data_IF_305847751977
#
_entry.id   IF_305847751977
#
_cell.length_a   1.000
_cell.length_b   1.000
_cell.length_c   1.000
_cell.angle_alpha   90.00
_cell.angle_beta   90.00
_cell.angle_gamma   90.00
#
_symmetry.space_group_name_H-M   'P 1'
#
loop_
_entity.id
_entity.type
_entity.pdbx_description
1 polymer ?
#
# COMPACT_ATOMS: atom_id res chain seq x y z
N UNK A 1 11.40 -10.27 -9.00
CA UNK A 1 12.35 -9.22 -8.50
C UNK A 1 13.35 -9.78 -8.36
N UNK A 2 14.79 -9.03 -9.02
CA UNK A 2 15.94 -9.34 -9.23
C UNK A 2 16.52 -8.05 -8.51
N UNK A 3 17.20 -8.44 -8.18
CA UNK A 3 18.38 -7.81 -7.03
C UNK A 3 19.70 -7.77 -7.81
N UNK A 4 20.27 -6.39 -8.75
CA UNK A 4 21.36 -6.12 -9.46
C UNK A 4 22.37 -5.62 -8.69
N UNK A 5 22.36 -5.21 -7.57
CA UNK A 5 23.23 -5.18 -6.19
C UNK A 5 23.02 -5.69 -4.82
N UNK A 6 23.77 -5.71 -3.95
CA UNK A 6 23.13 -5.85 -2.81
C UNK A 6 22.26 -4.98 -1.86
N UNK A 7 22.21 -3.84 -2.86
CA UNK A 7 21.02 -2.56 -2.46
C UNK A 7 20.57 -2.57 -3.03
N UNK A 8 20.45 -2.75 -4.60
CA UNK A 8 19.31 -2.31 -5.76
C UNK A 8 18.53 -3.55 -5.84
N UNK A 9 16.97 -3.04 -5.56
CA UNK A 9 16.30 -4.15 -6.24
C UNK A 9 15.34 -3.66 -7.45
N UNK A 10 15.32 -4.36 -8.50
CA UNK A 10 14.11 -3.65 -9.48
C UNK A 10 13.42 -5.14 -8.92
N UNK A 11 12.09 -4.66 -10.21
CA UNK A 11 10.64 -5.38 -9.65
C UNK A 11 9.88 -4.41 -10.51
N UNK A 12 9.24 -5.82 -11.45
CA UNK A 12 7.93 -5.23 -12.44
C UNK A 12 7.23 -6.52 -12.28
N UNK A 13 5.81 -5.96 -12.75
CA UNK A 13 4.76 -6.84 -12.61
C UNK A 13 3.91 -6.82 -13.77
N UNK A 14 3.46 -7.70 -15.09
CA UNK A 14 2.64 -7.58 -15.79
C UNK A 14 1.29 -8.56 -15.11
N UNK A 15 0.28 -7.34 -15.52
CA UNK A 15 -1.29 -8.20 -15.55
C UNK A 15 -1.89 -8.37 -16.60
N UNK A 16 -2.55 -9.86 -17.13
CA UNK A 16 -3.06 -10.05 -18.16
C UNK A 16 -4.36 -10.77 -17.87
N UNK A 17 -5.56 -9.90 -18.52
CA UNK A 17 -6.58 -10.67 -18.17
C UNK A 17 -7.02 -11.87 -19.21
N UNK A 18 -7.20 -13.22 -18.41
CA UNK A 18 -8.12 -14.28 -19.06
C UNK A 18 -8.78 -14.75 -19.88
N UNK A 19 -9.76 -14.28 -18.26
CA UNK A 19 -11.15 -14.06 -18.57
C UNK A 19 -11.87 -13.39 -17.44
N UNK A 20 -12.99 -12.37 -17.85
CA UNK A 20 -13.33 -11.57 -16.63
C UNK A 20 -15.26 -11.30 -16.83
N UNK A 21 -15.83 -11.12 -15.98
CA UNK A 21 -16.46 -10.48 -16.21
C UNK A 21 -17.39 -9.28 -16.08
N UNK A 22 -16.58 -8.16 -15.94
CA UNK A 22 -16.73 -7.23 -15.60
C UNK A 22 -17.41 -6.10 -16.73
N UNK A 23 -18.47 -6.80 -17.78
CA UNK A 23 -19.04 -6.55 -18.28
C UNK A 23 -20.69 -6.19 -17.58
N UNK A 24 -20.96 -7.05 -16.59
CA UNK A 24 -21.99 -6.98 -15.77
C UNK A 24 -21.37 -5.86 -14.59
N UNK A 25 -20.39 -5.36 -14.68
CA UNK A 25 -20.78 -4.78 -13.14
C UNK A 25 -21.32 -3.05 -13.17
N UNK A 26 -22.73 -3.12 -12.65
CA UNK A 26 -23.63 -2.06 -13.48
C UNK A 26 -23.35 -0.54 -12.43
N UNK A 27 -22.01 -0.58 -11.77
CA UNK A 27 -21.51 0.65 -10.97
C UNK A 27 -20.60 1.20 -11.74
N UNK A 28 -20.93 2.20 -12.84
CA UNK A 28 -20.74 2.71 -13.52
C UNK A 28 -20.23 4.35 -13.44
N UNK A 29 -21.13 4.94 -12.62
CA UNK A 29 -20.83 6.45 -11.69
C UNK A 29 -20.93 6.36 -10.61
N UNK A 30 -19.74 6.17 -9.53
CA UNK A 30 -20.06 6.63 -8.16
C UNK A 30 -21.25 8.10 -8.06
N UNK A 31 -21.91 8.00 -6.84
CA UNK A 31 -22.44 9.07 -6.99
C UNK A 31 -21.84 10.59 -7.10
N UNK A 32 -22.58 11.71 -7.73
CA UNK A 32 -21.30 12.81 -7.33
C UNK A 32 -21.53 13.41 -6.12
N UNK A 33 -21.38 12.48 -4.93
CA UNK A 33 -21.43 13.25 -3.25
C UNK A 33 -20.09 13.32 -2.47
N UNK A 34 -19.00 13.08 -3.42
CA UNK A 34 -17.65 13.28 -3.05
C UNK A 34 -16.82 14.62 -4.27
N UNK A 35 -16.28 15.55 -3.16
CA UNK A 35 -15.46 16.75 -4.17
C UNK A 35 -14.11 16.06 -4.47
N UNK A 36 -13.65 14.90 -4.03
CA UNK A 36 -12.13 14.50 -3.75
C UNK A 36 -11.86 14.66 -5.26
N UNK A 37 -10.46 14.46 -5.58
CA UNK A 37 -10.09 13.95 -6.58
C UNK A 37 -9.77 12.09 -6.54
N UNK A 38 -10.37 11.61 -7.40
CA UNK A 38 -10.46 9.95 -7.64
C UNK A 38 -8.86 9.55 -7.59
N UNK A 39 -8.46 9.21 -6.78
CA UNK A 39 -7.35 8.47 -6.57
C UNK A 39 -7.71 6.58 -6.30
N UNK A 40 -8.62 6.63 -6.03
CA UNK A 40 -9.07 4.48 -5.99
C UNK A 40 -10.35 4.31 -6.84
N UNK A 41 -11.44 5.34 -7.01
CA UNK A 41 -12.51 4.95 -7.44
C UNK A 41 -11.79 4.63 -8.66
N UNK A 42 -11.38 5.48 -9.98
CA UNK A 42 -11.08 4.36 -11.21
C UNK A 42 -10.51 2.91 -11.47
N UNK A 43 -10.64 2.21 -9.61
CA UNK A 43 -9.99 0.97 -10.04
C UNK A 43 -11.15 0.08 -11.42
N UNK A 44 -11.33 0.54 -11.86
CA UNK A 44 -12.40 -0.36 -12.89
C UNK A 44 -11.86 0.18 -14.45
N UNK A 45 -11.77 1.38 -14.18
CA UNK A 45 -11.20 1.34 -15.82
C UNK A 45 -9.97 1.36 -15.69
N UNK A 46 -8.74 0.89 -14.71
CA UNK A 46 -7.75 -0.23 -14.56
C UNK A 46 -7.59 -1.09 -15.07
N UNK A 47 -9.40 -1.75 -14.34
CA UNK A 47 -8.81 -3.15 -14.48
C UNK A 47 -9.53 -3.69 -15.86
N UNK A 48 -10.31 -3.26 -16.47
CA UNK A 48 -11.02 -3.61 -18.04
C UNK A 48 -9.99 -3.26 -18.46
N UNK A 49 -8.74 -3.36 -18.73
CA UNK A 49 -7.60 -3.41 -19.99
C UNK A 49 -7.07 -4.61 -19.67
N UNK A 50 -6.75 -5.29 -20.73
CA UNK A 50 -6.34 -6.67 -21.14
C UNK A 50 -5.07 -7.12 -20.54
N UNK A 51 -4.91 -6.53 -20.82
CA UNK A 51 -3.03 -6.13 -20.58
C UNK A 51 -2.07 -4.94 -19.96
N UNK A 52 -1.63 -4.79 -18.80
CA UNK A 52 -1.41 -3.44 -18.38
C UNK A 52 0.13 -4.23 -17.16
N UNK A 53 1.13 -3.15 -17.24
CA UNK A 53 2.06 -2.95 -16.18
C UNK A 53 1.28 -2.81 -15.11
N UNK A 54 1.32 -3.60 -14.36
CA UNK A 54 0.78 -3.17 -12.05
C UNK A 54 2.06 -2.63 -11.81
N UNK A 55 3.20 -2.85 -11.85
CA UNK A 55 4.25 -2.11 -11.31
C UNK A 55 5.56 -1.50 -11.92
N UNK A 56 6.46 -1.04 -12.34
CA UNK A 56 8.10 -1.21 -12.65
C UNK A 56 8.71 -0.27 -11.75
N UNK A 57 9.05 -0.53 -10.32
CA UNK A 57 10.20 0.12 -9.99
C UNK A 57 11.19 -0.22 -9.66
N UNK A 58 12.55 0.79 -9.21
CA UNK A 58 13.80 0.54 -8.76
C UNK A 58 13.71 0.86 -7.48
N UNK A 59 14.31 0.33 -6.46
CA UNK A 59 13.94 0.51 -5.25
C UNK A 59 16.10 0.27 -4.56
N UNK A 60 16.63 1.22 -3.69
CA UNK A 60 17.93 1.48 -3.53
C UNK A 60 17.58 1.01 -1.74
N UNK A 61 18.08 0.12 -0.79
CA UNK A 61 18.05 0.18 0.82
C UNK A 61 19.19 0.12 0.95
N UNK A 62 19.30 0.53 2.12
CA UNK A 62 20.60 1.07 2.77
C UNK A 62 20.18 0.89 4.16
N UNK A 63 21.22 -0.27 5.01
CA UNK A 63 21.08 -0.01 6.67
C UNK A 63 21.99 1.21 7.26
N UNK A 64 21.81 1.89 7.28
CA UNK A 64 22.41 3.44 7.94
C UNK A 64 23.03 2.73 9.31
N UNK A 65 23.08 1.67 10.15
CA UNK A 65 23.78 1.48 11.51
C UNK A 65 22.52 2.32 12.53
N UNK A 66 22.79 1.31 13.90
CA UNK A 66 22.00 1.66 14.90
C UNK A 66 20.58 1.68 15.06
N UNK A 67 20.05 0.43 14.40
CA UNK A 67 19.05 0.16 13.84
C UNK A 67 18.19 1.17 12.85
N UNK A 68 18.85 2.45 11.87
CA UNK A 68 18.04 3.05 11.03
C UNK A 68 18.22 2.11 9.71
N UNK A 69 17.65 2.41 8.86
CA UNK A 69 17.20 1.88 7.94
C UNK A 69 16.88 2.92 6.79
N UNK A 70 17.13 3.17 5.58
CA UNK A 70 16.47 3.92 4.39
C UNK A 70 16.77 3.05 3.40
N UNK A 71 15.26 3.43 2.78
CA UNK A 71 15.31 3.32 1.11
C UNK A 71 15.24 4.79 0.50
N UNK A 72 15.05 4.66 -0.79
CA UNK A 72 14.79 5.49 -1.78
C UNK A 72 14.10 4.72 -3.24
N UNK A 73 13.12 4.93 -3.86
CA UNK A 73 12.51 4.10 -4.90
C UNK A 73 11.74 4.91 -5.45
N UNK A 74 12.03 4.43 -6.77
CA UNK A 74 10.56 5.34 -8.14
C UNK A 74 10.30 4.72 -9.32
N UNK A 75 9.60 4.92 -9.73
CA UNK A 75 9.20 4.32 -10.96
C UNK A 75 8.08 4.14 -10.93
N UNK A 76 6.69 3.53 -11.12
CA UNK A 76 5.77 3.01 -11.12
C UNK A 76 6.01 2.46 -9.87
N UNK A 77 5.18 3.21 -9.13
CA UNK A 77 5.10 2.05 -7.82
C UNK A 77 4.16 0.99 -7.50
N UNK A 78 2.63 1.39 -8.21
CA UNK A 78 1.22 0.89 -8.32
C UNK A 78 0.48 0.63 -9.56
N UNK A 79 -0.60 0.07 -9.76
CA UNK A 79 -1.29 0.42 -10.63
C UNK A 79 -1.64 1.95 -11.48
N UNK A 80 -2.40 2.44 -9.96
CA UNK A 80 -2.71 3.78 -9.76
C UNK A 80 -1.78 5.21 -10.43
N UNK A 81 -0.67 5.07 -9.72
CA UNK A 81 0.59 5.71 -9.13
C UNK A 81 2.06 5.34 -9.45
N UNK A 82 2.12 6.22 -10.21
CA UNK A 82 4.00 6.24 -10.08
C UNK A 82 4.78 7.59 -9.82
N UNK A 83 5.88 7.62 -9.53
CA UNK A 83 6.69 9.10 -9.10
C UNK A 83 7.86 7.71 -8.03
N UNK A 84 8.44 8.88 -7.25
CA UNK A 84 9.42 8.79 -6.36
C UNK A 84 9.47 8.64 -4.82
N UNK A 85 9.76 8.09 -4.29
CA UNK A 85 9.76 8.39 -2.52
C UNK A 85 11.16 8.08 -2.09
N UNK A 86 11.06 7.95 -0.59
CA UNK A 86 11.78 7.52 0.57
C UNK A 86 11.24 7.75 1.66
N UNK A 87 11.84 6.18 2.42
CA UNK A 87 11.54 6.27 3.60
C UNK A 87 12.71 5.82 4.61
N UNK A 88 12.42 6.09 6.01
CA UNK A 88 13.32 6.31 7.06
C UNK A 88 12.60 5.23 7.83
N UNK A 89 13.13 4.04 8.50
CA UNK A 89 12.94 3.34 9.64
C UNK A 89 13.95 3.60 10.70
N UNK A 90 13.07 3.36 11.99
CA UNK A 90 14.14 3.28 13.32
C UNK A 90 13.54 2.33 13.83
N UNK A 91 14.35 0.88 14.32
CA UNK A 91 13.71 -0.41 14.83
C UNK A 91 15.03 -0.30 15.27
N UNK A 92 15.11 -1.04 16.75
CA UNK A 92 15.86 -1.18 17.38
C UNK A 92 15.51 -2.49 17.48
N UNK A 93 17.11 -3.40 17.76
CA UNK A 93 16.76 -5.02 18.42
C UNK A 93 16.25 -4.98 19.22
N UNK A 94 15.55 -6.22 19.41
CA UNK A 94 14.76 -6.99 20.39
C UNK A 94 13.79 -6.31 20.83
N UNK A 95 13.22 -4.82 19.85
CA UNK A 95 12.31 -3.71 20.09
C UNK A 95 10.80 -4.21 19.90
N UNK A 96 9.99 -3.94 20.64
CA UNK A 96 8.47 -4.12 20.56
C UNK A 96 8.11 -3.10 19.72
N UNK A 97 8.80 -2.23 19.43
CA UNK A 97 8.19 -0.84 18.76
C UNK A 97 9.06 -0.52 17.56
N UNK A 98 8.85 0.17 16.88
CA UNK A 98 9.47 1.06 15.91
C UNK A 98 8.65 2.55 15.27
N UNK A 99 9.27 3.50 14.27
CA UNK A 99 9.36 4.19 13.70
C UNK A 99 9.67 4.36 12.30
N UNK A 100 8.45 4.47 11.64
CA UNK A 100 8.67 5.24 10.13
C UNK A 100 8.48 6.49 9.91
N UNK A 101 9.22 7.23 8.99
CA UNK A 101 8.71 8.48 8.07
C UNK A 101 8.94 7.73 6.91
N UNK A 102 7.95 8.21 6.06
CA UNK A 102 7.88 8.14 4.26
C UNK A 102 7.39 9.64 3.86
N UNK A 103 7.81 9.73 2.51
CA UNK A 103 7.65 11.05 1.98
C UNK A 103 7.89 10.85 0.58
N UNK A 104 6.83 10.91 -0.61
CA UNK A 104 6.67 10.77 -1.37
C UNK A 104 6.29 11.64 -2.36
N UNK A 105 6.60 11.65 -3.60
CA UNK A 105 5.88 12.89 -4.42
C UNK A 105 5.04 11.75 -5.98
N UNK A 106 4.02 11.71 -5.97
CA UNK A 106 3.63 10.91 -7.20
C UNK A 106 2.73 11.46 -8.14
N UNK A 107 2.59 10.50 -9.04
CA UNK A 107 1.51 11.27 -9.95
C UNK A 107 1.00 10.14 -10.71
N UNK A 108 -0.78 10.45 -10.83
CA UNK A 108 -1.49 9.44 -11.07
C UNK A 108 -1.36 9.35 -12.42
N UNK A 109 -1.16 7.88 -12.97
CA UNK A 109 -1.15 7.09 -14.07
C UNK A 109 -2.58 7.58 -14.76
N UNK A 110 -2.54 7.13 -16.41
CA UNK A 110 -3.45 7.25 -17.29
C UNK A 110 -3.85 5.95 -17.37
N UNK A 111 -5.48 5.70 -16.73
CA UNK A 111 -6.13 4.81 -17.06
C UNK A 111 -6.99 4.42 -18.41
N UNK A 112 -6.64 5.62 -19.67
CA UNK A 112 -7.44 5.03 -20.57
C UNK A 112 -7.68 4.31 -21.48
N UNK A 113 -6.04 3.51 -21.62
CA UNK A 113 -5.69 2.53 -22.42
C UNK A 113 -4.66 1.21 -22.01
N UNK A 114 -4.41 0.36 -22.07
CA UNK A 114 -3.29 -0.35 -21.72
C UNK A 114 -2.08 0.18 -21.73
N UNK A 115 -1.78 1.12 -22.98
CA UNK A 115 -0.70 1.89 -23.95
C UNK A 115 -1.07 3.43 -22.78
N UNK A 116 -2.18 3.70 -22.32
CA UNK A 116 -1.79 5.30 -21.70
C UNK A 116 -1.31 5.42 -20.56
N UNK A 117 -1.55 3.38 -19.74
CA UNK A 117 -0.96 3.02 -18.46
C UNK A 117 0.20 3.44 -18.37
N UNK A 118 1.16 3.96 -19.26
CA UNK A 118 2.65 4.30 -19.37
C UNK A 118 2.68 5.66 -19.43
N UNK A 119 1.58 6.42 -19.14
CA UNK A 119 1.34 8.10 -19.05
C UNK A 119 1.24 8.30 -18.31
N UNK A 120 1.16 9.58 -17.69
CA UNK A 120 0.59 10.33 -16.35
C UNK A 120 -0.45 11.14 -16.59
N UNK A 121 -1.26 11.63 -15.84
CA UNK A 121 -2.71 12.49 -16.17
C UNK A 121 -1.79 14.03 -15.37
N UNK A 122 -2.72 15.00 -15.19
CA UNK A 122 -2.13 16.18 -15.07
C UNK A 122 -2.38 16.12 -13.31
N UNK A 123 -2.80 15.29 -13.00
CA UNK A 123 -2.85 14.91 -11.03
C UNK A 123 -1.51 14.33 -10.22
N UNK A 124 -0.68 15.39 -9.72
CA UNK A 124 0.71 14.93 -9.18
C UNK A 124 -0.06 15.60 -7.42
N UNK A 125 0.56 14.78 -6.64
CA UNK A 125 0.50 14.99 -5.28
C UNK A 125 1.68 14.42 -4.25
N UNK A 126 1.89 15.56 -3.22
CA UNK A 126 2.83 14.54 -2.17
C UNK A 126 2.16 13.99 -1.16
N UNK A 127 2.93 12.41 -0.83
CA UNK A 127 2.11 12.19 -0.09
C UNK A 127 3.00 11.41 1.11
N UNK A 128 3.13 11.83 2.50
CA UNK A 128 4.38 11.17 3.46
C UNK A 128 3.34 11.22 4.99
N UNK A 129 4.21 10.10 5.37
CA UNK A 129 3.26 9.64 7.13
C UNK A 129 4.67 9.70 7.98
N UNK A 130 4.67 9.76 8.80
CA UNK A 130 5.24 9.43 10.44
C UNK A 130 4.20 8.11 10.58
N UNK A 131 4.75 7.05 11.12
CA UNK A 131 4.31 6.20 11.69
C UNK A 131 4.68 5.28 12.08
N UNK A 132 3.85 4.97 13.64
CA UNK A 132 5.31 4.26 14.58
C UNK A 132 4.13 2.31 15.04
N UNK A 133 5.13 1.72 14.55
CA UNK A 133 4.68 0.34 15.26
C UNK A 133 4.84 -0.14 16.27
N UNK A 134 3.28 -0.81 17.22
CA UNK A 134 4.38 -1.50 18.03
C UNK A 134 3.46 -2.93 18.11
N UNK A 135 4.19 -3.69 18.65
CA UNK A 135 3.48 -5.31 19.16
C UNK A 135 3.16 -5.62 20.43
N UNK A 136 2.45 -5.51 20.96
CA UNK A 136 2.06 -5.31 22.81
C UNK A 136 2.26 -6.88 23.09
N UNK A 137 3.31 -6.62 24.08
CA UNK A 137 3.56 -8.15 24.84
C UNK A 137 2.50 -9.13 25.50
N UNK A 138 1.15 -8.45 25.46
CA UNK A 138 0.69 -9.23 25.96
C UNK A 138 -0.54 -9.59 24.81
N UNK A 139 -0.28 -9.49 23.55
CA UNK A 139 -1.13 -9.90 22.89
C UNK A 139 0.12 -10.14 21.75
N UNK A 140 0.83 -11.61 21.37
CA UNK A 140 1.67 -12.52 20.90
C UNK A 140 0.99 -12.13 19.09
N UNK A 141 1.56 -12.28 18.50
CA UNK A 141 1.55 -11.83 16.91
C UNK A 141 0.64 -10.59 16.69
N UNK A 142 0.08 -10.06 17.53
CA UNK A 142 -0.56 -8.76 17.37
C UNK A 142 0.24 -7.48 16.71
N UNK A 143 0.02 -6.86 15.75
CA UNK A 143 0.61 -5.57 15.53
C UNK A 143 -0.31 -4.31 15.23
N UNK A 144 -0.10 -2.97 16.31
CA UNK A 144 -0.62 -2.02 15.92
C UNK A 144 0.32 -0.82 15.28
N UNK A 145 -0.20 -0.26 14.43
CA UNK A 145 0.36 0.69 13.21
C UNK A 145 -0.47 1.62 13.47
N UNK A 146 -0.23 3.10 13.55
CA UNK A 146 -0.64 4.35 13.89
C UNK A 146 0.08 5.29 13.01
N UNK A 147 -0.34 5.61 11.71
CA UNK A 147 -0.07 6.70 11.00
C UNK A 147 -0.78 7.85 10.60
N UNK A 148 0.35 8.82 10.81
CA UNK A 148 -0.34 10.41 10.76
C UNK A 148 0.54 11.51 9.49
N UNK A 149 -0.38 12.12 8.37
CA UNK A 149 0.32 12.26 7.50
C UNK A 149 -0.88 13.19 6.77
N UNK A 150 -0.18 12.75 5.50
CA UNK A 150 -1.10 13.48 4.19
C UNK A 150 -1.21 12.07 3.16
N UNK A 151 -2.93 12.28 2.42
CA UNK A 151 -3.00 10.99 1.91
C UNK A 151 -3.28 11.05 0.65
N UNK A 152 -2.84 9.93 -0.55
CA UNK A 152 -3.43 10.61 -1.74
C UNK A 152 -4.26 11.36 -2.70
N UNK A 153 -5.26 12.08 -1.62
CA UNK A 153 -6.44 12.59 -2.14
C UNK A 153 -6.21 13.96 -1.75
N UNK A 154 -4.57 14.51 -0.98
CA UNK A 154 -4.24 15.64 0.11
C UNK A 154 -4.43 15.85 0.93
N UNK A 155 -5.74 15.23 1.47
CA UNK A 155 -6.45 15.09 2.81
C UNK A 155 -5.36 14.65 3.81
N UNK A 156 -5.48 14.94 4.85
CA UNK A 156 -4.42 14.96 6.05
C UNK A 156 -5.24 14.35 6.60
N UNK A 157 -4.57 13.64 7.83
CA UNK A 157 -5.35 12.76 9.18
C UNK A 157 -4.67 11.40 9.51
N UNK A 158 -5.22 10.63 10.44
CA UNK A 158 -4.65 9.45 11.03
C UNK A 158 -5.21 8.03 10.64
N UNK A 159 -4.56 7.29 10.51
CA UNK A 159 -5.01 5.58 10.20
C UNK A 159 -4.37 5.14 11.61
N UNK A 160 -5.67 4.09 12.44
CA UNK A 160 -5.13 2.91 12.66
C UNK A 160 -5.12 2.00 12.45
N UNK A 161 -4.12 1.55 12.33
CA UNK A 161 -4.36 -0.46 11.97
C UNK A 161 -4.13 -1.30 12.57
N UNK A 162 -4.92 -2.70 12.80
CA UNK A 162 -4.53 -3.51 13.83
C UNK A 162 -4.47 -5.04 13.04
N UNK A 163 -3.74 -5.39 13.13
CA UNK A 163 -3.35 -6.93 12.10
C UNK A 163 -2.96 -8.08 13.10
N UNK A 164 -3.21 -9.27 12.97
CA UNK A 164 -2.68 -10.56 13.69
C UNK A 164 -2.11 -11.40 12.94
N UNK A 165 -1.11 -12.04 13.10
CA UNK A 165 -0.23 -13.05 12.21
C UNK A 165 -0.47 -14.43 12.70
N UNK A 166 -1.02 -15.36 11.70
CA UNK A 166 -1.08 -16.69 12.66
C UNK A 166 -0.25 -17.64 12.33
N UNK A 167 0.12 -18.66 12.61
CA UNK A 167 1.60 -19.52 12.58
C UNK A 167 1.03 -20.17 10.92
N UNK A 168 0.17 -20.26 10.93
CA UNK A 168 0.32 -20.20 9.16
C UNK A 168 0.87 -19.29 8.02
N UNK A 169 1.39 -18.01 8.65
CA UNK A 169 1.73 -16.91 8.41
C UNK A 169 0.49 -16.39 7.85
N UNK A 170 -0.96 -16.33 7.64
CA UNK A 170 -1.40 -15.48 7.04
C UNK A 170 -2.09 -14.38 8.62
N UNK A 171 -1.92 -13.29 7.57
CA UNK A 171 -2.13 -12.00 8.31
C UNK A 171 -3.81 -11.77 8.06
N UNK A 172 -4.53 -11.87 9.40
CA UNK A 172 -5.97 -10.50 9.37
C UNK A 172 -5.39 -9.20 10.23
N UNK A 173 -5.87 -8.26 9.03
CA UNK A 173 -5.98 -7.34 9.33
C UNK A 173 -7.54 -6.37 9.22
N UNK A 174 -7.38 -5.30 10.14
CA UNK A 174 -8.15 -4.10 9.99
C UNK A 174 -7.78 -2.63 10.13
N UNK A 175 -8.24 -1.65 9.64
CA UNK A 175 -7.95 -0.40 10.03
C UNK A 175 -9.06 0.74 10.10
N UNK A 176 -8.89 1.99 10.31
CA UNK A 176 -9.70 3.21 10.13
C UNK A 176 -8.59 4.06 10.18
N UNK A 177 -9.16 5.23 8.98
CA UNK A 177 -8.41 6.33 8.26
C UNK A 177 -9.41 7.65 8.79
N UNK A 178 -9.15 8.59 9.64
CA UNK A 178 -9.87 9.44 10.00
C UNK A 178 -9.02 10.96 9.49
N UNK A 179 -9.87 11.80 8.25
CA UNK A 179 -8.81 13.04 8.15
C UNK A 179 -9.78 14.28 8.61
N UNK A 180 -9.13 15.25 7.81
CA UNK A 180 -9.63 16.61 7.76
C UNK A 180 -11.00 17.23 6.51
N UNK A 181 -11.27 15.83 6.00
CA UNK A 181 -11.96 16.14 4.99
C UNK A 181 -13.58 16.23 5.71
N UNK A 182 -14.69 17.42 5.56
CA UNK A 182 -15.96 17.11 6.05
C UNK A 182 -16.86 16.17 5.25
N UNK A 183 -17.86 15.98 6.30
CA UNK A 183 -18.97 14.74 6.10
C UNK A 183 -19.22 14.79 4.50
N UNK A 184 -19.45 16.00 4.30
CA UNK A 184 -19.82 16.93 3.08
C UNK A 184 -19.28 16.34 1.75
N UNK A 185 -17.90 16.60 2.02
CA UNK A 185 -16.90 15.92 0.94
C UNK A 185 -16.38 15.06 0.87
N UNK A 186 -16.94 13.92 1.74
CA UNK A 186 -16.61 12.30 2.12
C UNK A 186 -17.41 11.66 1.52
N UNK A 187 -18.64 12.19 1.46
CA UNK A 187 -20.19 11.62 1.08
C UNK A 187 -20.48 10.51 1.82
N UNK A 188 -21.12 9.49 1.89
CA UNK A 188 -22.04 8.31 2.51
C UNK A 188 -21.10 7.46 3.62
N UNK A 189 -20.56 8.13 4.78
CA UNK A 189 -19.71 7.95 5.91
C UNK A 189 -18.15 8.88 6.02
N UNK A 190 -18.08 8.88 7.60
CA UNK A 190 -17.53 9.77 8.46
C UNK A 190 -15.81 9.75 7.94
N UNK A 191 -15.40 8.61 8.21
CA UNK A 191 -14.27 7.77 7.56
C UNK A 191 -14.27 6.71 6.83
N UNK A 192 -12.69 6.56 6.75
CA UNK A 192 -12.37 5.05 5.58
C UNK A 192 -11.85 4.05 6.92
N UNK A 193 -12.86 2.72 6.39
CA UNK A 193 -12.34 1.75 7.12
C UNK A 193 -12.19 0.34 6.38
N UNK A 194 -11.65 -0.59 6.26
CA UNK A 194 -11.54 -1.49 5.85
C UNK A 194 -11.07 -3.00 6.41
N UNK A 195 -11.12 -4.36 5.70
CA UNK A 195 -10.37 -5.17 6.95
C UNK A 195 -9.62 -5.96 5.32
N UNK A 196 -8.67 -6.93 5.80
CA UNK A 196 -7.95 -7.60 5.00
C UNK A 196 -7.55 -9.00 5.34
N UNK A 197 -7.07 -9.86 4.05
CA UNK A 197 -7.02 -11.07 4.91
C UNK A 197 -5.28 -11.36 3.81
N UNK A 198 -4.12 -11.66 4.22
CA UNK A 198 -3.09 -11.93 3.42
C UNK A 198 -2.99 -13.39 3.95
N UNK A 199 -2.70 -14.00 2.90
CA UNK A 199 -2.23 -15.22 2.63
C UNK A 199 -0.99 -15.58 2.02
N UNK A 200 -0.06 -16.41 2.52
CA UNK A 200 1.22 -16.47 2.03
C UNK A 200 1.20 -17.54 0.79
N UNK A 201 1.66 -17.48 -0.41
CA UNK A 201 1.57 -18.58 -1.21
C UNK A 201 2.50 -19.24 -1.82
N UNK A 202 3.39 -19.46 -0.80
CA UNK A 202 4.32 -20.36 -0.41
C UNK A 202 3.63 -21.54 0.11
N UNK A 203 2.33 -21.51 0.68
CA UNK A 203 1.38 -22.61 1.13
C UNK A 203 0.93 -23.57 0.48
N UNK A 204 0.99 -23.02 -0.97
CA UNK A 204 0.47 -23.75 -2.39
C UNK A 204 1.46 -23.65 -3.59
N UNK A 205 2.84 -23.32 -3.24
CA UNK A 205 3.73 -23.50 -4.33
C UNK A 205 5.15 -24.57 -3.96
N UNK A 206 5.31 -25.08 -4.77
CA UNK A 206 6.65 -26.01 -4.18
C UNK A 206 7.77 -25.42 -4.75
N UNK A 207 8.05 -23.86 -4.65
CA UNK A 207 9.49 -23.71 -4.83
C UNK A 207 8.86 -22.48 -3.81
N UNK A 208 10.43 -21.80 -3.07
CA UNK A 208 10.61 -20.52 -1.68
C UNK A 208 9.83 -19.60 -2.57
N UNK A 209 8.67 -19.01 -1.89
CA UNK A 209 8.57 -18.02 -2.80
C UNK A 209 7.86 -16.72 -1.35
N UNK A 210 8.28 -15.83 -1.40
CA UNK A 210 7.61 -14.67 -0.66
C UNK A 210 6.87 -13.70 -0.90
N UNK A 211 5.92 -14.47 -1.63
CA UNK A 211 4.69 -13.58 -2.70
C UNK A 211 3.72 -14.26 -1.29
N UNK A 212 2.28 -12.76 -1.59
CA UNK A 212 1.27 -13.11 -0.85
C UNK A 212 0.03 -12.75 -1.64
N UNK A 213 -1.13 -13.46 -1.60
CA UNK A 213 -2.20 -13.17 -2.30
C UNK A 213 -2.98 -12.52 -1.14
N UNK A 214 -3.40 -11.48 -1.47
CA UNK A 214 -4.44 -10.32 -0.28
C UNK A 214 -5.62 -10.26 -1.04
N UNK A 215 -7.04 -10.37 0.52
CA UNK A 215 -8.72 -10.33 -0.12
C UNK A 215 -8.66 -9.39 0.75
N UNK A 216 -8.55 -8.11 0.61
CA UNK A 216 -9.55 -6.49 1.14
C UNK A 216 -10.72 -6.77 0.91
N UNK A 217 -11.80 -6.49 2.13
CA UNK A 217 -12.89 -5.73 1.78
C UNK A 217 -12.84 -4.45 3.15
N UNK A 218 -13.63 -3.08 1.87
CA UNK A 218 -13.68 -2.07 2.06
C UNK A 218 -14.89 -1.34 1.94
N UNK A 219 -15.46 -1.85 3.04
CA UNK A 219 -17.57 -1.63 2.56
C UNK A 219 -18.06 -0.29 1.92
N UNK A 220 -17.07 0.64 2.06
CA UNK A 220 -17.20 1.97 1.17
C UNK A 220 -15.67 2.31 0.45
N UNK A 221 -15.57 1.92 -0.90
CA UNK A 221 -14.14 2.32 -1.09
C UNK A 221 -14.48 3.85 -1.68
N UNK A 222 -13.71 4.82 -0.96
CA UNK A 222 -13.51 6.33 -0.91
C UNK A 222 -12.22 6.57 -0.98
N UNK A 223 -11.95 7.62 -1.67
CA UNK A 223 -10.97 8.52 -2.27
C UNK A 223 -10.36 9.35 -0.94
N UNK A 224 -10.60 9.50 0.18
CA UNK A 224 -10.26 10.03 1.28
C UNK A 224 -9.06 9.40 2.24
N UNK A 225 -7.90 9.59 2.50
CA UNK A 225 -7.69 8.52 3.74
C UNK A 225 -6.70 7.38 2.97
N UNK A 226 -6.61 7.57 1.71
CA UNK A 226 -5.96 6.64 1.44
C UNK A 226 -4.57 6.77 1.37
N UNK A 227 -3.80 5.61 1.44
CA UNK A 227 -2.19 5.73 1.56
C UNK A 227 -1.43 5.26 -0.46
N UNK A 228 -0.27 5.65 -0.35
CA UNK A 228 0.03 5.11 -1.71
C UNK A 228 0.54 3.41 -1.17
N UNK A 229 0.43 2.61 -2.36
CA UNK A 229 0.75 1.26 -2.51
C UNK A 229 1.92 1.26 -2.80
N UNK A 230 2.82 1.12 -1.64
CA UNK A 230 3.87 0.81 -1.63
C UNK A 230 4.48 -1.00 -1.70
N UNK A 231 5.11 -1.05 -2.80
CA UNK A 231 5.66 -3.23 -2.97
C UNK A 231 6.12 -3.43 -1.63
N UNK A 232 7.58 -2.51 -1.54
CA UNK A 232 8.63 -2.63 -0.08
C UNK A 232 7.96 -1.57 0.82
N UNK A 233 7.66 -1.88 2.03
CA UNK A 233 7.63 -0.67 3.65
C UNK A 233 9.13 -1.27 4.28
N UNK A 234 9.95 -1.17 4.58
CA UNK A 234 11.41 -0.98 5.43
C UNK A 234 10.39 -1.63 6.79
N UNK A 235 9.44 -1.96 7.31
CA UNK A 235 8.74 -2.33 8.24
C UNK A 235 8.55 -3.91 7.92
N UNK A 236 8.06 -4.32 7.08
CA UNK A 236 7.93 -5.12 6.39
C UNK A 236 9.39 -6.17 6.36
N UNK A 237 10.38 -5.72 5.27
CA UNK A 237 11.60 -5.72 4.75
C UNK A 237 12.49 -6.29 6.13
N UNK A 238 12.48 -5.85 7.43
CA UNK A 238 12.74 -5.97 8.56
C UNK A 238 12.45 -7.09 9.84
N UNK A 239 11.48 -7.31 9.44
CA UNK A 239 10.02 -8.64 10.10
C UNK A 239 11.66 -9.58 10.96
N UNK A 240 12.49 -9.89 10.13
CA UNK A 240 13.50 -10.92 10.63
C UNK A 240 13.76 -10.41 11.89
N UNK A 241 13.86 -9.18 12.26
CA UNK A 241 14.57 -8.24 13.37
C UNK A 241 13.55 -7.79 14.65
N UNK A 242 12.00 -8.81 14.37
CA UNK A 242 11.13 -9.11 15.41
C UNK A 242 11.50 -10.15 16.63
N UNK A 243 11.23 -9.74 17.04
CA UNK A 243 11.28 -10.37 18.46
C UNK A 243 10.54 -12.41 18.18
N UNK A 244 9.22 -11.90 17.54
CA UNK A 244 8.52 -13.25 17.65
C UNK A 244 9.31 -14.04 15.90
N UNK A 245 10.14 -13.64 15.46
CA UNK A 245 10.92 -14.57 14.17
C UNK A 245 11.31 -15.79 14.82
N UNK A 246 10.79 -16.92 14.62
CA UNK A 246 10.94 -18.21 14.59
C UNK A 246 10.53 -18.79 12.79
#
# INVERSE_FOLDING_TARGET
>A
DLWLTDHLLTTGSLFANLANNYDKFNYTNPPQDSHLPRVRTHVREYVQNDVYVNNLQANYFQHLGNGFYGQVYGGYLETMFGGVGAEVLYRPLDSNWAFGVDANYVKQRDWRSAKDMMKFTDYSVKTGHLTAYWTPSFAQDVLVKASVGQYLAGDKGGTLEIAKRFDSGVVVGGYATITNVSKEEYGEGDFTKGVYVSVPLDLFSSGPTRSRAAIGWTPLTRDGGQQLGRKFQLYDMTSDRSVNFR
#
